data_IF_398581555026
#
_entry.id   IF_398581555026
#
_cell.length_a   1.000
_cell.length_b   1.000
_cell.length_c   1.000
_cell.angle_alpha   90.00
_cell.angle_beta   90.00
_cell.angle_gamma   90.00
#
_symmetry.space_group_name_H-M   'P 1'
#
loop_
_entity.id
_entity.type
_entity.pdbx_description
1 polymer ?
#
# COMPACT_ATOMS: atom_id res chain seq x y z
N UNK A 1 -10.83 0.79 6.77
CA UNK A 1 -9.07 1.20 7.26
C UNK A 1 -9.24 2.19 7.95
N UNK A 2 -7.86 2.96 8.96
CA UNK A 2 -7.67 3.73 9.53
C UNK A 2 -6.28 4.59 8.69
N UNK A 3 -5.86 5.17 8.57
CA UNK A 3 -5.02 6.02 8.38
C UNK A 3 -4.31 7.17 9.10
N UNK A 4 -2.94 7.21 8.82
CA UNK A 4 -2.21 8.61 9.75
C UNK A 4 -2.54 9.75 8.49
N UNK A 5 -2.30 11.04 9.21
CA UNK A 5 -2.26 12.54 8.68
C UNK A 5 -1.28 12.06 7.44
N UNK A 6 -0.37 12.01 7.39
CA UNK A 6 0.64 11.89 6.59
C UNK A 6 0.37 10.81 5.39
N UNK A 7 -0.53 9.43 5.49
CA UNK A 7 -0.92 8.87 4.75
C UNK A 7 -1.95 9.89 3.77
N UNK A 8 -3.30 10.56 4.77
CA UNK A 8 -3.76 10.96 4.26
C UNK A 8 -3.46 12.47 2.93
N UNK A 9 -2.94 12.67 4.04
CA UNK A 9 -1.62 13.93 2.51
C UNK A 9 -1.00 13.26 1.28
N UNK A 10 -0.11 12.27 1.80
CA UNK A 10 0.48 11.66 0.58
C UNK A 10 -0.36 10.83 -0.40
N UNK A 11 -1.76 10.32 -0.20
CA UNK A 11 -2.51 9.69 -0.96
C UNK A 11 -3.06 10.65 -2.21
N UNK A 12 -3.12 12.40 -2.03
CA UNK A 12 -3.32 13.53 -2.70
C UNK A 12 -2.39 13.67 -3.95
N UNK A 13 -1.03 13.54 -3.70
CA UNK A 13 -0.08 13.61 -4.90
C UNK A 13 -0.29 12.95 -6.44
N UNK A 14 0.19 13.92 -7.22
CA UNK A 14 -0.44 13.29 -8.34
C UNK A 14 0.26 12.30 -8.97
N UNK A 15 1.25 11.89 -8.19
CA UNK A 15 1.76 10.25 -8.53
C UNK A 15 1.35 9.29 -7.55
N UNK A 16 0.07 9.39 -7.06
CA UNK A 16 -0.16 8.63 -6.10
C UNK A 16 -1.64 8.92 -6.18
N UNK A 17 -2.46 10.01 -6.81
CA UNK A 17 -3.77 9.99 -6.49
C UNK A 17 -4.80 9.02 -7.11
N UNK A 18 -4.53 8.00 -7.98
CA UNK A 18 -4.78 7.21 -8.91
C UNK A 18 -4.97 5.86 -8.11
N UNK A 19 -3.99 5.85 -6.86
CA UNK A 19 -4.07 4.28 -6.32
C UNK A 19 -5.42 4.38 -5.47
N UNK A 20 -6.22 2.97 -5.94
CA UNK A 20 -7.64 2.91 -5.07
C UNK A 20 -7.32 1.82 -4.17
N UNK A 21 -8.48 2.60 -2.62
CA UNK A 21 -8.34 1.78 -1.89
C UNK A 21 -8.58 0.80 -2.07
N UNK A 22 -9.19 -0.20 -2.65
CA UNK A 22 -9.28 -1.55 -3.18
C UNK A 22 -7.71 -2.15 -3.36
N UNK A 23 -7.24 -1.80 -3.96
CA UNK A 23 -5.71 -2.29 -4.03
C UNK A 23 -4.93 -2.05 -3.00
N UNK A 24 -5.17 -0.94 -2.19
CA UNK A 24 -4.30 -1.34 -0.42
C UNK A 24 -4.64 -2.21 -0.15
N UNK A 25 -6.18 -2.58 0.07
CA UNK A 25 -6.87 -3.66 0.63
C UNK A 25 -6.46 -4.96 0.04
N UNK A 26 -5.96 -5.21 -0.89
CA UNK A 26 -5.90 -6.26 -1.66
C UNK A 26 -4.39 -6.94 -1.24
N UNK A 27 -3.65 -5.74 -1.32
CA UNK A 27 -2.09 -5.74 -0.94
C UNK A 27 -2.08 -6.66 0.66
N UNK A 28 -3.03 -5.31 1.66
CA UNK A 28 -2.91 -6.04 3.05
C UNK A 28 -3.62 -7.52 3.04
N UNK A 29 -4.54 -7.95 2.21
CA UNK A 29 -5.21 -8.94 2.68
C UNK A 29 -4.69 -10.15 2.31
N UNK A 30 -3.97 -10.05 0.84
CA UNK A 30 -3.45 -11.09 0.19
C UNK A 30 -1.83 -10.86 -0.31
N UNK A 31 -0.78 -10.10 0.44
CA UNK A 31 0.11 -10.43 0.34
C UNK A 31 0.82 -11.26 -0.62
N UNK A 32 1.98 -10.75 -1.62
CA UNK A 32 3.06 -11.68 -2.08
C UNK A 32 4.05 -12.10 -1.70
N UNK A 33 4.42 -10.91 -0.64
CA UNK A 33 5.69 -10.93 0.15
C UNK A 33 5.23 -9.74 1.54
N UNK A 34 5.94 -10.07 2.29
CA UNK A 34 6.19 -9.36 4.03
C UNK A 34 7.38 -8.95 4.52
N UNK A 35 7.24 -8.05 4.58
CA UNK A 35 9.14 -7.66 5.87
C UNK A 35 8.52 -6.60 6.81
N UNK A 36 8.67 -7.33 7.73
CA UNK A 36 8.93 -6.42 8.76
C UNK A 36 10.34 -6.11 9.73
N UNK A 37 10.23 -4.57 9.71
CA UNK A 37 11.44 -3.83 9.83
C UNK A 37 11.78 -4.01 11.53
N UNK A 38 12.49 -3.25 11.72
CA UNK A 38 13.28 -3.44 12.57
C UNK A 38 12.82 -2.23 13.83
N UNK A 39 12.16 -1.10 13.04
CA UNK A 39 11.15 -0.32 14.16
C UNK A 39 9.95 -0.30 14.31
N UNK A 40 9.37 -2.18 13.88
CA UNK A 40 8.14 -2.85 13.99
C UNK A 40 7.03 -2.46 12.68
N UNK A 41 7.68 -1.39 11.97
CA UNK A 41 6.57 -1.05 10.77
C UNK A 41 6.35 -2.32 9.75
N UNK A 42 4.93 -2.42 9.34
CA UNK A 42 5.30 -3.59 8.30
C UNK A 42 5.07 -3.70 6.69
N UNK A 43 5.87 -3.95 5.79
CA UNK A 43 5.87 -3.78 4.14
C UNK A 43 5.33 -4.86 4.17
N UNK A 44 4.15 -4.40 3.05
CA UNK A 44 2.99 -5.85 2.24
C UNK A 44 3.88 -5.60 1.03
N UNK A 45 3.01 -6.35 -0.32
CA UNK A 45 3.64 -6.12 -1.65
C UNK A 45 3.04 -6.65 -2.29
N UNK A 46 2.18 -6.53 -2.99
CA UNK A 46 1.39 -7.79 -3.84
C UNK A 46 1.36 -6.94 -5.49
N UNK A 47 0.81 -7.85 -6.26
CA UNK A 47 0.41 -7.58 -7.67
C UNK A 47 -1.08 -6.39 -8.05
N UNK A 48 -0.83 -5.23 -8.58
CA UNK A 48 -1.96 -5.04 -8.99
C UNK A 48 -2.44 -5.21 -10.50
N UNK A 49 -3.29 -5.98 -10.80
CA UNK A 49 -3.07 -6.65 -12.78
C UNK A 49 -4.15 -5.44 -13.36
N UNK A 50 -4.60 -4.34 -12.84
CA UNK A 50 -5.40 -3.35 -13.07
C UNK A 50 -4.25 -2.23 -13.76
N UNK A 51 -3.03 -2.23 -13.15
CA UNK A 51 -2.00 -1.46 -13.30
C UNK A 51 -0.67 -1.90 -13.85
N UNK A 52 -0.56 -2.79 -15.48
CA UNK A 52 -0.09 -3.47 -15.79
C UNK A 52 0.56 -4.20 -14.96
N UNK A 53 -0.06 -5.35 -13.70
CA UNK A 53 0.52 -5.96 -13.11
C UNK A 53 1.65 -5.23 -12.05
N UNK A 54 2.06 -4.07 -12.39
CA UNK A 54 2.93 -3.30 -11.38
C UNK A 54 2.59 -3.72 -9.54
N UNK A 55 3.79 -3.96 -8.60
CA UNK A 55 4.24 -4.08 -7.55
C UNK A 55 3.34 -2.79 -6.88
N UNK A 56 2.59 -3.02 -5.96
CA UNK A 56 2.07 -2.02 -5.61
C UNK A 56 2.53 -2.54 -3.53
N UNK A 57 3.48 -1.13 -3.28
CA UNK A 57 3.92 -1.49 -1.64
C UNK A 57 2.93 -0.62 -0.66
N UNK A 58 2.69 -1.42 -0.02
CA UNK A 58 1.86 -0.90 1.45
C UNK A 58 2.87 -0.66 2.85
N UNK A 59 2.69 0.34 3.68
CA UNK A 59 3.45 0.21 4.81
C UNK A 59 2.56 0.40 6.03
N UNK A 60 2.51 -0.12 6.68
CA UNK A 60 1.76 -0.94 8.21
C UNK A 60 2.27 -0.15 9.09
N UNK A 61 1.62 0.71 10.29
CA UNK A 61 2.35 0.92 11.20
C UNK A 61 1.85 -0.05 12.67
#
# INVERSE_FOLDING_TARGET
>A
MKFTQYFQYTRQRPDRAFIQDEWIERVIQNPLRQEIQSDGRIRRWARIAEMENRALRVILL
#
